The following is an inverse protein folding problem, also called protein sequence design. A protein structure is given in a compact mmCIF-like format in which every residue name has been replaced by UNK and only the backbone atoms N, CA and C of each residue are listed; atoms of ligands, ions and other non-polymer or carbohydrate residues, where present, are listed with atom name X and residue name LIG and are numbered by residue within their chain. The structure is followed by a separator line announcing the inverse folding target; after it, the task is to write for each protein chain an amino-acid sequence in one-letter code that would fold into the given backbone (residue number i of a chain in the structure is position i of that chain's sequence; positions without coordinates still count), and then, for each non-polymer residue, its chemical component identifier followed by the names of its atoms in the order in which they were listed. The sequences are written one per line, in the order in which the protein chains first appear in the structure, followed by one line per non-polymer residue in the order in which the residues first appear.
data_IF_382015032603
#
_entry.id   IF_382015032603
#
_cell.length_a   1.000
_cell.length_b   1.000
_cell.length_c   1.000
_cell.angle_alpha   90.00
_cell.angle_beta   90.00
_cell.angle_gamma   90.00
#
_symmetry.space_group_name_H-M   'P 1'
#
loop_
_entity.id
_entity.type
_entity.pdbx_description
1 polymer ?
#
# COMPACT_ATOMS: atom_id res chain seq x y z
N UNK A 1 13.44 25.09 3.10
CA UNK A 1 12.87 24.94 2.50
C UNK A 1 12.55 23.17 2.97
N UNK A 2 11.49 22.16 3.26
CA UNK A 2 11.71 20.92 3.63
C UNK A 2 12.98 19.98 2.46
N UNK A 3 13.15 18.60 3.11
CA UNK A 3 13.92 18.33 2.07
C UNK A 3 12.83 17.62 1.29
N UNK A 4 13.21 17.22 -0.19
CA UNK A 4 11.97 16.30 -0.94
C UNK A 4 10.70 17.42 -1.59
N UNK A 5 10.55 18.44 -1.06
CA UNK A 5 9.60 18.69 -1.16
C UNK A 5 9.74 20.54 -2.48
N UNK A 6 10.69 20.68 -3.07
CA UNK A 6 11.36 20.93 -4.54
C UNK A 6 10.64 20.93 -5.76
N UNK A 7 10.70 19.49 -5.35
CA UNK A 7 10.00 18.54 -7.34
C UNK A 7 9.25 17.12 -6.32
N UNK A 8 8.30 16.95 -6.11
CA UNK A 8 7.64 15.85 -5.43
C UNK A 8 7.74 14.82 -5.90
N UNK A 9 7.29 15.61 -7.65
CA UNK A 9 7.09 14.44 -9.02
C UNK A 9 8.77 13.53 -8.92
N UNK A 10 9.87 14.44 -9.40
CA UNK A 10 11.10 13.56 -9.25
C UNK A 10 11.55 13.04 -7.64
N UNK A 11 11.00 13.65 -6.57
CA UNK A 11 11.21 12.60 -5.76
C UNK A 11 10.61 11.09 -5.73
N UNK A 12 9.02 11.28 -5.97
CA UNK A 12 8.80 10.15 -6.43
C UNK A 12 9.30 9.03 -7.23
N UNK A 13 9.48 9.93 -8.48
CA UNK A 13 10.40 8.48 -9.61
C UNK A 13 11.72 8.10 -9.33
N UNK A 14 12.70 8.88 -8.21
CA UNK A 14 13.43 8.51 -8.09
C UNK A 14 14.05 7.80 -6.58
N UNK A 15 12.84 8.25 -5.49
CA UNK A 15 12.62 7.32 -4.27
C UNK A 15 12.96 6.03 -4.63
N UNK A 16 13.75 5.16 -3.70
CA UNK A 16 13.43 3.52 -2.95
C UNK A 16 13.66 3.66 -1.75
N UNK A 17 12.78 2.55 -1.21
CA UNK A 17 12.86 2.15 0.13
C UNK A 17 13.59 1.29 -0.06
N UNK A 18 14.77 2.04 1.34
CA UNK A 18 15.92 1.30 1.68
C UNK A 18 15.51 -0.09 2.19
N UNK A 19 16.41 -0.61 2.31
CA UNK A 19 16.58 -2.46 2.54
C UNK A 19 15.96 -2.93 3.88
N UNK A 20 14.80 -3.59 4.04
CA UNK A 20 14.94 -3.73 5.72
C UNK A 20 15.29 -5.11 6.15
N UNK A 21 16.69 -5.50 6.97
CA UNK A 21 17.73 -5.71 7.37
C UNK A 21 17.27 -6.43 8.23
N UNK A 22 16.61 -8.00 8.30
CA UNK A 22 16.26 -8.25 9.31
C UNK A 22 17.39 -8.50 10.85
N UNK A 23 16.63 -8.55 11.86
CA UNK A 23 17.66 -8.33 12.79
C UNK A 23 17.99 -10.38 13.10
N UNK A 24 18.92 -9.56 14.22
CA UNK A 24 19.84 -11.58 14.72
C UNK A 24 18.42 -12.58 15.58
N UNK A 25 17.33 -11.84 16.29
CA UNK A 25 16.31 -12.42 16.67
C UNK A 25 15.18 -12.48 15.32
N UNK A 26 15.13 -12.38 14.48
CA UNK A 26 14.15 -12.42 12.89
C UNK A 26 14.21 -14.09 12.98
N UNK A 27 12.52 -14.74 13.07
CA UNK A 27 12.58 -15.68 12.29
C UNK A 27 12.85 -15.90 10.99
N UNK A 28 13.64 -17.59 10.86
CA UNK A 28 14.39 -17.67 9.31
C UNK A 28 13.02 -17.44 8.08
N UNK A 29 13.68 -16.50 6.84
CA UNK A 29 13.15 -16.64 6.31
C UNK A 29 12.72 -18.00 5.40
N UNK A 30 11.48 -18.30 4.67
CA UNK A 30 11.39 -19.31 4.02
C UNK A 30 12.28 -19.32 2.55
N UNK A 31 13.19 -20.55 2.24
CA UNK A 31 13.69 -20.62 0.93
C UNK A 31 12.40 -20.08 -0.34
N UNK A 32 13.58 -19.30 -0.97
CA UNK A 32 12.72 -18.82 -2.49
C UNK A 32 12.13 -19.57 -3.01
N UNK A 33 11.44 -19.02 -3.50
CA UNK A 33 9.86 -20.00 -4.40
C UNK A 33 8.77 -20.86 -3.21
N UNK A 34 9.36 -21.06 -2.23
CA UNK A 34 8.26 -21.62 -1.15
C UNK A 34 7.54 -20.95 -0.54
N UNK A 35 5.94 -21.18 0.44
CA UNK A 35 5.12 -20.77 0.91
C UNK A 35 5.66 -21.31 2.55
N UNK A 36 5.73 -20.13 3.25
CA UNK A 36 5.35 -20.02 4.51
C UNK A 36 4.97 -21.29 4.59
N UNK A 37 5.16 -21.83 6.57
CA UNK A 37 4.81 -22.36 7.33
C UNK A 37 3.67 -21.96 8.40
N UNK A 38 4.09 -21.00 8.27
CA UNK A 38 4.01 -19.57 9.78
C UNK A 38 2.79 -18.72 9.74
N UNK A 39 2.16 -18.66 8.92
CA UNK A 39 0.93 -17.81 8.13
C UNK A 39 -0.10 -18.87 8.68
N UNK A 40 -0.64 -19.05 10.12
CA UNK A 40 -1.52 -19.43 10.85
C UNK A 40 -2.56 -18.53 11.15
N UNK A 41 -3.24 -17.70 10.25
CA UNK A 41 -4.27 -16.47 10.53
C UNK A 41 -4.96 -17.36 11.17
N UNK A 42 -5.65 -16.92 11.86
CA UNK A 42 -7.17 -18.01 12.81
C UNK A 42 -8.31 -16.79 11.93
N UNK A 43 -8.63 -17.18 10.75
CA UNK A 43 -10.10 -16.80 10.47
C UNK A 43 -11.21 -17.68 10.38
N UNK A 44 -12.05 -17.07 10.62
CA UNK A 44 -13.75 -17.68 10.39
C UNK A 44 -14.43 -17.34 9.63
N UNK A 45 -14.44 -18.20 8.42
CA UNK A 45 -15.09 -18.00 6.72
C UNK A 45 -16.30 -17.49 7.26
N UNK A 46 -17.10 -16.40 6.88
CA UNK A 46 -18.32 -15.65 7.04
C UNK A 46 -18.85 -15.79 4.99
N UNK A 47 -20.27 -15.88 5.45
CA UNK A 47 -21.02 -16.02 4.58
C UNK A 47 -21.41 -14.79 3.74
N UNK A 48 -21.28 -13.58 4.72
CA UNK A 48 -21.20 -12.36 3.75
C UNK A 48 -20.19 -11.64 3.46
N UNK A 49 -18.93 -12.60 3.46
CA UNK A 49 -17.19 -11.52 2.93
C UNK A 49 -17.33 -12.50 1.73
N UNK A 50 -17.14 -10.98 0.68
CA UNK A 50 -16.92 -11.64 -0.46
C UNK A 50 -15.83 -10.68 -1.09
N UNK A 51 -15.19 -11.30 -2.25
CA UNK A 51 -13.82 -10.53 -2.95
C UNK A 51 -14.57 -10.00 -4.28
N UNK A 52 -14.76 -8.80 -4.09
CA UNK A 52 -15.59 -8.27 -5.86
C UNK A 52 -14.88 -7.84 -6.96
N UNK A 53 -13.81 -7.04 -6.46
CA UNK A 53 -12.83 -6.14 -7.87
C UNK A 53 -11.27 -6.56 -7.03
N UNK A 54 -10.45 -6.53 -8.07
CA UNK A 54 -9.12 -6.37 -7.22
C UNK A 54 -8.10 -5.64 -8.49
N UNK A 55 -8.00 -4.54 -7.98
CA UNK A 55 -7.28 -3.58 -9.38
C UNK A 55 -5.88 -3.87 -9.30
N UNK A 56 -4.99 -4.13 -9.93
CA UNK A 56 -3.34 -3.71 -9.75
C UNK A 56 -3.39 -2.36 -10.42
N UNK A 57 -2.52 -1.43 -9.55
CA UNK A 57 -2.23 -0.52 -9.68
C UNK A 57 -0.81 -0.60 -10.82
N UNK A 58 -1.22 0.48 -11.85
CA UNK A 58 -0.52 0.46 -12.53
C UNK A 58 0.75 1.62 -12.25
N UNK A 59 2.26 1.32 -12.02
CA UNK A 59 3.08 2.86 -11.78
C UNK A 59 2.78 4.01 -12.61
N UNK A 60 2.46 3.57 -14.08
CA UNK A 60 1.95 4.99 -14.51
C UNK A 60 0.92 6.09 -14.47
N UNK A 61 0.38 5.70 -13.81
CA UNK A 61 -0.89 6.61 -12.65
C UNK A 61 -0.63 7.54 -12.32
N UNK A 62 0.48 7.39 -11.54
CA UNK A 62 1.16 8.31 -10.12
C UNK A 62 1.77 9.36 -11.17
N UNK A 63 2.06 9.58 -12.26
CA UNK A 63 3.06 10.72 -13.31
C UNK A 63 2.27 12.08 -13.14
N UNK A 64 0.85 12.01 -13.13
CA UNK A 64 0.09 13.06 -13.74
C UNK A 64 -0.42 14.15 -12.82
N UNK A 65 -0.42 14.18 -11.77
CA UNK A 65 -1.18 15.89 -10.83
C UNK A 65 0.07 15.94 -9.64
N UNK A 66 1.04 16.87 -9.65
CA UNK A 66 1.47 17.10 -8.33
C UNK A 66 1.47 18.98 -8.38
N UNK A 67 0.46 19.22 -7.61
CA UNK A 67 0.11 20.70 -7.88
C UNK A 67 0.83 21.37 -6.33
N UNK A 68 1.56 22.67 -6.90
CA UNK A 68 1.72 23.54 -5.35
C UNK A 68 2.05 23.25 -3.73
N UNK A 69 2.99 24.14 -3.33
CA UNK A 69 3.39 23.93 -2.57
C UNK A 69 2.79 24.44 -0.82
N UNK A 70 2.24 23.44 -0.27
CA UNK A 70 2.00 23.62 1.58
C UNK A 70 2.74 23.31 2.62
N UNK A 71 3.02 23.93 3.02
CA UNK A 71 3.63 23.32 4.71
C UNK A 71 2.61 23.12 5.74
N UNK A 72 2.63 21.60 5.56
CA UNK A 72 1.98 20.37 6.09
C UNK A 72 1.67 20.14 7.38
N UNK A 73 3.65 20.31 7.99
CA UNK A 73 3.49 19.82 9.29
C UNK A 73 4.45 18.47 9.46
N UNK A 74 3.86 17.77 7.97
CA UNK A 74 4.19 16.21 7.77
C UNK A 74 5.72 16.56 7.41
N UNK A 75 6.19 15.39 7.77
CA UNK A 75 7.86 15.25 7.00
C UNK A 75 7.86 14.22 6.20
N UNK A 76 9.02 13.91 4.95
CA UNK A 76 9.31 12.89 4.41
C UNK A 76 10.76 12.08 4.84
N UNK A 77 11.11 10.78 4.53
CA UNK A 77 11.55 9.97 5.73
C UNK A 77 12.36 8.88 4.92
N UNK A 78 11.39 8.67 3.67
CA UNK A 78 12.83 7.66 3.05
C UNK A 78 12.94 8.45 2.14
N UNK A 79 15.02 8.32 2.13
CA UNK A 79 15.86 8.17 1.58
C UNK A 79 16.14 8.78 0.12
N UNK A 80 16.58 10.14 -0.50
CA UNK A 80 16.77 10.21 -1.69
C UNK A 80 17.68 10.58 -2.29
N UNK A 81 19.30 10.48 -1.65
CA UNK A 81 20.71 10.46 -1.67
C UNK A 81 20.87 11.43 -2.99
N UNK A 82 20.51 11.39 -3.98
CA UNK A 82 21.02 11.39 -5.54
C UNK A 82 20.76 12.90 -5.45
N UNK A 83 19.51 13.75 -4.75
CA UNK A 83 18.64 14.76 -5.71
C UNK A 83 18.29 15.46 -4.27
N UNK A 84 18.18 14.80 -2.94
CA UNK A 84 17.27 15.40 -1.61
C UNK A 84 18.05 14.90 -0.35
N UNK A 85 18.38 16.11 -0.16
CA UNK A 85 19.18 15.24 1.21
C UNK A 85 18.31 15.21 2.71
N UNK A 86 17.27 13.94 2.33
CA UNK A 86 16.13 13.84 3.86
C UNK A 86 17.25 12.85 4.48
N UNK A 87 17.35 12.79 5.87
CA UNK A 87 17.68 12.02 6.90
C UNK A 87 17.63 10.64 6.48
N UNK A 88 18.37 10.20 6.78
CA UNK A 88 18.05 8.63 7.42
C UNK A 88 17.63 8.42 8.81
N UNK A 89 16.40 7.52 8.47
CA UNK A 89 15.84 7.25 9.70
C UNK A 89 16.84 6.05 10.81
N UNK A 90 17.40 6.33 11.59
CA UNK A 90 18.08 5.14 12.54
C UNK A 90 16.60 3.64 13.31
N UNK A 91 16.27 3.55 12.30
CA UNK A 91 15.26 2.14 12.78
C UNK A 91 16.57 1.22 12.74
N UNK A 92 16.17 0.31 14.37
CA UNK A 92 16.59 -1.19 14.55
C UNK A 92 16.35 -2.16 13.29
N UNK A 93 17.23 -3.00 13.05
CA UNK A 93 17.01 -4.17 12.48
C UNK A 93 15.67 -4.69 12.94
N UNK A 94 14.69 -5.40 12.36
CA UNK A 94 13.18 -6.18 12.90
C UNK A 94 13.33 -6.76 13.34
N UNK A 95 13.21 -8.16 14.21
CA UNK A 95 13.09 -9.05 14.71
C UNK A 95 11.30 -9.98 15.16
N UNK A 96 10.83 -8.72 14.74
CA UNK A 96 9.34 -9.12 15.53
C UNK A 96 8.42 -8.22 14.19
N UNK A 97 7.34 -8.27 14.55
CA UNK A 97 6.50 -7.94 14.17
C UNK A 97 6.09 -6.22 14.36
N UNK A 98 5.74 -5.92 15.39
CA UNK A 98 5.72 -4.57 15.98
C UNK A 98 7.27 -3.67 15.10
N UNK A 99 8.19 -4.11 15.14
CA UNK A 99 9.38 -3.55 14.36
C UNK A 99 9.61 -3.55 13.05
N UNK A 100 8.66 -4.30 12.56
CA UNK A 100 8.00 -4.32 11.17
C UNK A 100 7.30 -3.26 10.78
N UNK A 101 6.15 -3.52 11.62
CA UNK A 101 5.43 -2.22 11.48
C UNK A 101 5.85 -0.78 11.73
N UNK A 102 6.29 -0.85 13.03
CA UNK A 102 7.00 0.54 13.02
C UNK A 102 8.34 1.04 11.72
N UNK A 103 8.99 -0.14 11.17
CA UNK A 103 9.76 0.52 9.94
C UNK A 103 8.50 0.51 8.51
N UNK A 104 7.48 0.17 8.42
CA UNK A 104 6.68 0.71 7.57
C UNK A 104 5.95 1.78 7.38
N UNK A 105 5.48 2.22 8.93
CA UNK A 105 4.96 3.21 9.13
C UNK A 105 5.78 4.25 9.02
N UNK A 106 6.82 4.43 9.65
CA UNK A 106 7.85 5.48 9.72
C UNK A 106 8.61 5.61 8.41
N UNK A 107 8.86 4.78 8.00
CA UNK A 107 9.40 5.12 6.00
C UNK A 107 8.26 5.41 5.16
N UNK A 108 7.34 4.18 4.59
CA UNK A 108 6.95 4.95 3.03
C UNK A 108 5.42 5.29 3.93
N UNK A 109 4.56 4.95 4.78
CA UNK A 109 3.09 5.46 5.09
C UNK A 109 3.03 6.79 5.68
N UNK A 110 5.06 7.12 6.56
CA UNK A 110 5.05 8.71 6.99
C UNK A 110 5.25 9.40 5.51
N UNK A 111 5.70 8.76 5.04
CA UNK A 111 6.37 9.74 3.43
C UNK A 111 4.73 9.34 2.48
N UNK A 112 4.45 8.41 2.46
CA UNK A 112 3.35 8.52 2.09
C UNK A 112 2.05 9.76 1.93
N UNK A 113 1.87 9.66 3.45
CA UNK A 113 0.54 11.05 4.01
C UNK A 113 1.24 12.18 3.43
N UNK A 114 2.50 12.39 3.65
CA UNK A 114 3.05 13.60 3.29
C UNK A 114 2.64 14.15 1.97
N UNK A 115 2.85 13.27 1.31
CA UNK A 115 3.02 13.19 -0.29
C UNK A 115 1.29 13.51 -0.91
N UNK A 116 0.56 12.92 -0.36
CA UNK A 116 -1.23 12.55 -0.56
C UNK A 116 -1.52 14.25 0.08
N UNK A 117 -1.17 14.83 1.17
CA UNK A 117 -1.48 15.86 1.91
C UNK A 117 -0.42 17.28 0.94
N UNK A 118 0.42 16.91 0.26
CA UNK A 118 0.78 17.52 -0.57
C UNK A 118 0.02 18.05 -2.03
N UNK A 119 -0.47 16.82 -2.45
CA UNK A 119 -1.04 16.42 -3.96
C UNK A 119 -2.39 16.69 -3.66
N UNK A 120 -3.23 16.65 -2.82
CA UNK A 120 -4.36 16.62 -2.45
C UNK A 120 -4.68 17.55 -0.98
N UNK A 121 -4.79 18.85 -1.11
CA UNK A 121 -4.78 19.46 0.42
C UNK A 121 -5.99 19.31 1.23
N UNK A 122 -7.04 18.74 0.46
CA UNK A 122 -8.29 18.23 1.15
C UNK A 122 -8.30 17.04 2.40
N UNK A 123 -7.32 16.36 2.11
CA UNK A 123 -6.66 15.40 2.98
C UNK A 123 -5.97 15.37 4.35
N UNK A 124 -5.54 16.88 4.47
CA UNK A 124 -4.79 17.12 5.72
C UNK A 124 -5.49 16.41 6.51
N UNK A 125 -6.87 16.43 7.15
CA UNK A 125 -7.71 15.99 8.58
C UNK A 125 -7.39 14.31 8.17
N UNK A 126 -6.54 13.78 7.04
CA UNK A 126 -6.77 12.40 7.02
C UNK A 126 -5.45 11.41 7.83
N UNK A 127 -4.99 10.79 7.87
CA UNK A 127 -4.10 10.65 8.64
C UNK A 127 -4.15 8.66 8.65
N UNK A 128 -2.90 8.05 9.08
CA UNK A 128 -2.37 6.86 8.90
C UNK A 128 -2.46 6.68 10.52
N UNK A 129 -3.82 5.66 11.16
CA UNK A 129 -3.64 5.07 12.25
C UNK A 129 -3.57 3.76 12.63
N UNK A 130 -2.90 3.14 13.69
CA UNK A 130 -2.88 2.19 13.71
C UNK A 130 -4.56 1.36 14.31
N UNK A 131 -4.82 -0.45 13.75
CA UNK A 131 -5.63 -0.61 14.75
C UNK A 131 -5.68 -1.44 15.62
N UNK A 132 -6.66 -1.19 16.85
CA UNK A 132 -6.57 -2.35 17.91
C UNK A 132 -6.17 -3.52 17.13
N UNK A 133 -5.14 -4.40 18.83
CA UNK A 133 -4.56 -5.64 18.13
C UNK A 133 -5.79 -6.74 17.99
N UNK A 134 -5.66 -8.16 17.37
CA UNK A 134 -6.31 -8.70 16.79
C UNK A 134 -5.94 -9.94 17.69
N UNK A 135 -6.53 -11.41 17.53
CA UNK A 135 -5.81 -12.51 18.06
C UNK A 135 -4.40 -13.36 17.35
N UNK A 136 -4.73 -12.58 16.12
CA UNK A 136 -3.10 -12.68 15.32
C UNK A 136 -2.47 -11.36 15.08
N UNK A 137 -2.30 -10.56 16.36
CA UNK A 137 -1.42 -9.64 16.51
C UNK A 137 0.13 -9.88 16.29
N UNK A 138 0.57 -10.87 16.17
CA UNK A 138 1.87 -11.48 16.27
C UNK A 138 2.16 -12.02 14.35
N UNK A 139 1.21 -11.80 13.74
CA UNK A 139 0.86 -12.49 12.41
C UNK A 139 0.52 -11.38 11.82
N UNK A 140 -0.20 -10.56 11.99
CA UNK A 140 -0.71 -9.16 10.80
C UNK A 140 -0.77 -8.29 12.18
N UNK A 141 -0.55 -7.16 11.51
CA UNK A 141 -0.72 -6.03 11.93
C UNK A 141 -1.48 -5.06 10.69
N UNK A 142 -2.57 -4.22 11.22
CA UNK A 142 -3.49 -3.23 10.16
C UNK A 142 -3.57 -1.85 10.52
N UNK A 143 -3.26 -1.00 9.33
CA UNK A 143 -2.92 0.59 9.59
C UNK A 143 -4.06 1.36 8.82
N UNK A 144 -4.92 1.73 8.86
CA UNK A 144 -5.72 2.94 7.83
C UNK A 144 -5.59 4.40 7.83
N UNK A 145 -6.24 4.46 6.76
CA UNK A 145 -6.35 6.03 6.27
C UNK A 145 -7.05 6.65 7.15
N UNK A 146 -7.73 7.56 7.60
CA UNK A 146 -8.85 7.78 8.69
C UNK A 146 -8.69 9.27 8.81
N UNK A 147 -9.92 9.68 8.81
CA UNK A 147 -10.54 11.16 9.26
C UNK A 147 -11.26 11.09 10.51
N UNK A 148 -11.06 11.69 11.21
CA UNK A 148 -12.60 12.04 12.17
C UNK A 148 -13.00 12.94 11.80
N UNK A 149 -14.88 12.69 12.27
CA UNK A 149 -15.52 14.09 11.30
C UNK A 149 -15.54 14.65 12.74
N UNK A 150 -17.08 15.91 12.52
CA UNK A 150 -17.25 16.54 13.60
C UNK A 150 -18.10 15.65 14.46
N UNK A 151 -18.74 14.59 13.72
CA UNK A 151 -19.35 14.18 14.94
C UNK A 151 -18.49 13.03 15.85
N UNK A 152 -17.04 12.86 15.73
CA UNK A 152 -16.24 12.10 16.30
C UNK A 152 -16.07 10.33 15.78
N UNK A 153 -16.60 10.67 14.64
CA UNK A 153 -16.83 9.02 14.20
C UNK A 153 -15.60 8.78 13.41
N UNK A 154 -15.29 7.92 13.22
CA UNK A 154 -13.70 7.68 12.28
C UNK A 154 -14.49 7.05 11.21
N UNK A 155 -13.62 7.57 9.84
CA UNK A 155 -13.93 7.51 8.62
C UNK A 155 -12.70 6.64 7.90
N UNK A 156 -12.75 6.20 6.94
CA UNK A 156 -11.76 5.14 6.75
C UNK A 156 -11.71 4.70 5.22
N UNK A 157 -10.24 4.93 4.53
CA UNK A 157 -10.28 4.87 3.30
C UNK A 157 -9.90 3.94 2.27
N UNK A 158 -8.72 3.77 3.33
CA UNK A 158 -7.36 2.73 2.99
C UNK A 158 -7.08 2.05 3.90
N UNK A 159 -7.29 0.38 4.19
CA UNK A 159 -5.90 -0.42 4.91
C UNK A 159 -4.88 -0.91 4.34
N UNK A 160 -4.06 -0.48 5.13
CA UNK A 160 -2.61 -1.38 4.66
C UNK A 160 -2.41 -2.55 5.67
N UNK A 161 -2.33 -3.60 5.46
CA UNK A 161 -2.07 -4.60 5.74
C UNK A 161 -0.52 -5.39 6.03
N UNK A 162 0.09 -5.10 7.02
CA UNK A 162 1.44 -5.61 6.93
C UNK A 162 1.79 -7.25 7.51
N UNK A 163 2.66 -7.84 6.89
CA UNK A 163 2.67 -9.18 7.35
C UNK A 163 4.50 -9.15 7.77
N UNK A 164 5.13 -9.64 8.19
CA UNK A 164 6.66 -9.76 8.22
C UNK A 164 7.09 -11.21 6.47
N UNK A 165 7.99 -10.68 6.38
CA UNK A 165 8.58 -11.42 5.32
C UNK A 165 8.43 -13.11 5.61
N UNK A 166 9.16 -13.28 6.92
CA UNK A 166 9.16 -14.87 7.64
C UNK A 166 7.48 -15.26 7.61
N UNK A 167 6.42 -14.44 7.57
CA UNK A 167 5.18 -15.35 7.70
C UNK A 167 4.60 -14.75 6.54
N UNK A 168 4.61 -14.43 5.89
CA UNK A 168 4.26 -14.01 4.15
C UNK A 168 5.40 -14.17 3.08
N UNK A 169 5.65 -15.17 2.55
CA UNK A 169 6.57 -15.39 1.62
C UNK A 169 6.30 -14.39 0.27
N UNK A 170 7.30 -14.30 -0.73
CA UNK A 170 7.00 -13.88 -2.23
C UNK A 170 6.10 -14.71 -3.00
N UNK A 171 5.66 -16.01 -2.58
CA UNK A 171 4.95 -17.17 -3.06
C UNK A 171 3.72 -16.94 -2.27
N UNK A 172 3.48 -16.98 -1.59
CA UNK A 172 1.83 -16.34 -0.32
C UNK A 172 1.54 -14.99 -1.32
N UNK A 173 1.93 -14.36 -1.30
CA UNK A 173 2.17 -12.84 -1.65
C UNK A 173 1.25 -13.08 -3.26
N UNK A 174 2.35 -13.98 -4.36
CA UNK A 174 1.93 -14.40 -5.42
C UNK A 174 0.53 -15.38 -5.81
N UNK A 175 0.49 -15.86 -4.56
CA UNK A 175 -1.10 -16.87 -4.23
C UNK A 175 -2.10 -15.99 -4.10
N UNK A 176 -1.49 -15.08 -3.01
CA UNK A 176 -2.81 -13.72 -2.70
C UNK A 176 -3.24 -12.89 -3.78
N UNK A 177 -2.32 -12.39 -4.60
CA UNK A 177 -3.23 -11.63 -5.45
C UNK A 177 -3.60 -12.70 -7.07
N UNK A 178 -3.29 -13.51 -7.01
CA UNK A 178 -3.67 -14.44 -7.84
C UNK A 178 -5.33 -15.32 -7.36
N UNK A 179 -5.61 -14.71 -6.36
CA UNK A 179 -6.96 -15.24 -5.54
C UNK A 179 -7.92 -13.94 -5.63
N UNK A 180 -8.91 -14.57 -6.85
CA UNK A 180 -9.66 -13.32 -7.24
C UNK A 180 -11.03 -14.08 -6.94
N UNK A 181 -11.32 -14.73 -5.97
CA UNK A 181 -12.72 -14.76 -5.54
C UNK A 181 -12.12 -15.47 -3.48
N UNK A 182 -13.39 -15.09 -3.18
CA UNK A 182 -13.51 -15.91 -1.55
C UNK A 182 -14.32 -16.84 -2.09
N UNK A 183 -14.34 -18.05 -1.34
CA UNK A 183 -15.18 -19.25 -1.46
C UNK A 183 -16.53 -18.75 -0.41
N UNK A 184 -17.69 -18.52 -1.11
CA UNK A 184 -18.69 -18.78 -0.19
C UNK A 184 -19.23 -20.40 0.68
N UNK A 185 -19.65 -19.53 1.98
CA UNK A 185 -19.78 -20.49 2.93
C UNK A 185 -21.15 -20.46 2.88
N UNK A 186 -21.74 -21.38 3.49
CA UNK A 186 -23.26 -21.73 3.55
C UNK A 186 -23.81 -21.75 4.83
N UNK A 187 -24.76 -21.16 5.02
CA UNK A 187 -24.88 -20.81 6.37
C UNK A 187 -25.16 -22.35 7.44
N UNK A 188 -25.84 -23.06 6.45
CA UNK A 188 -26.68 -24.29 6.72
C UNK A 188 -25.47 -25.74 7.15
N UNK A 189 -24.41 -24.88 7.24
CA UNK A 189 -23.08 -26.23 7.61
C UNK A 189 -22.42 -25.51 8.49
N UNK A 190 -21.64 -26.87 9.56
CA UNK A 190 -21.32 -26.66 10.92
C UNK A 190 -19.62 -25.96 10.45
N UNK A 191 -19.73 -25.11 11.61
CA UNK A 191 -18.81 -23.90 11.85
C UNK A 191 -17.77 -24.48 11.63
N UNK A 192 -17.28 -25.60 12.25
CA UNK A 192 -16.09 -26.19 11.94
C UNK A 192 -15.70 -27.43 10.92
N UNK A 193 -16.67 -27.57 10.36
CA UNK A 193 -16.45 -28.56 8.75
C UNK A 193 -15.16 -28.19 8.03
N UNK A 194 -14.55 -28.94 7.83
CA UNK A 194 -13.10 -28.91 7.24
C UNK A 194 -13.55 -28.53 6.05
N UNK A 195 -14.82 -28.13 5.13
CA UNK A 195 -15.63 -27.90 4.05
C UNK A 195 -15.50 -26.09 4.49
N UNK A 196 -15.40 -26.00 5.54
CA UNK A 196 -15.94 -24.46 6.02
C UNK A 196 -14.65 -23.57 6.13
N UNK A 197 -13.54 -24.24 6.05
CA UNK A 197 -12.48 -23.38 6.59
C UNK A 197 -11.82 -22.88 5.14
N UNK A 198 -11.29 -21.75 5.35
CA UNK A 198 -10.68 -21.38 3.73
C UNK A 198 -9.46 -21.46 3.73
N UNK A 199 -8.59 -21.75 2.70
CA UNK A 199 -7.28 -22.04 2.26
C UNK A 199 -6.32 -20.96 2.13
N UNK A 200 -4.72 -21.09 2.80
CA UNK A 200 -4.17 -19.63 3.21
C UNK A 200 -4.23 -18.79 2.33
N UNK A 201 -4.42 -19.18 0.90
CA UNK A 201 -4.75 -17.74 -0.16
C UNK A 201 -5.84 -16.63 0.07
N UNK A 202 -7.02 -17.88 0.65
CA UNK A 202 -8.06 -16.55 1.06
C UNK A 202 -8.35 -16.39 2.78
N UNK A 203 -7.51 -16.97 3.28
CA UNK A 203 -7.35 -16.52 4.76
C UNK A 203 -6.51 -15.04 5.35
N UNK A 204 -5.68 -14.75 4.84
CA UNK A 204 -5.27 -13.62 4.10
C UNK A 204 -5.96 -12.31 3.59
N UNK A 205 -6.77 -12.66 2.71
CA UNK A 205 -8.46 -11.76 1.95
C UNK A 205 -9.06 -11.65 3.46
N UNK A 206 -9.34 -12.92 3.88
CA UNK A 206 -10.36 -12.76 5.08
C UNK A 206 -10.08 -12.05 6.26
N UNK A 207 -8.96 -11.44 6.50
CA UNK A 207 -7.97 -10.88 7.50
C UNK A 207 -8.43 -9.02 6.85
N UNK A 208 -8.55 -9.40 5.92
CA UNK A 208 -8.91 -7.33 5.59
C UNK A 208 -9.89 -6.76 6.17
N UNK A 209 -9.74 -5.46 7.38
CA UNK A 209 -10.98 -4.64 7.51
C UNK A 209 -11.83 -4.53 7.03
N UNK A 210 -13.12 -4.57 7.73
CA UNK A 210 -14.57 -4.57 6.85
C UNK A 210 -14.43 -3.04 6.93
N UNK A 211 -14.02 -2.40 7.82
CA UNK A 211 -14.44 -0.52 8.05
C UNK A 211 -13.91 0.08 6.82
N UNK A 212 -12.94 -0.32 5.85
CA UNK A 212 -12.26 -0.13 4.31
C UNK A 212 -12.90 -0.67 3.13
N UNK A 213 -14.23 -1.20 3.23
CA UNK A 213 -15.14 -1.73 2.19
C UNK A 213 -16.18 -1.04 1.93
N UNK A 214 -16.90 0.06 3.12
CA UNK A 214 -18.13 0.86 2.74
C UNK A 214 -17.67 2.40 1.84
N UNK A 215 -16.60 2.19 0.67
CA UNK A 215 -16.72 3.35 0.13
C UNK A 215 -18.44 3.35 -0.55
N UNK A 216 -19.17 3.62 0.56
CA UNK A 216 -20.30 4.02 -0.44
C UNK A 216 -20.36 5.28 -1.40
N UNK A 217 -19.98 4.74 -2.69
CA UNK A 217 -20.29 5.36 -3.90
C UNK A 217 -21.41 5.68 -3.92
N UNK A 218 -21.71 6.89 -3.11
CA UNK A 218 -23.44 7.13 -3.07
C UNK A 218 -23.82 7.40 -4.25
N UNK A 219 -24.58 6.54 -4.85
CA UNK A 219 -25.85 6.61 -6.21
C UNK A 219 -26.73 7.97 -6.03
N UNK A 220 -26.27 8.88 -5.48
CA UNK A 220 -27.11 9.95 -5.03
C UNK A 220 -26.04 11.20 -5.77
N UNK A 221 -24.81 11.24 -5.07
CA UNK A 221 -23.73 11.70 -6.01
C UNK A 221 -23.75 11.81 -7.48
N UNK A 222 -24.53 13.10 -8.20
CA UNK A 222 -24.71 13.48 -9.82
C UNK A 222 -23.10 13.04 -10.01
N UNK A 223 -22.66 12.05 -10.14
CA UNK A 223 -21.26 11.89 -11.40
C UNK A 223 -21.90 12.89 -12.70
N UNK A 224 -21.03 13.84 -12.76
CA UNK A 224 -21.27 15.42 -13.55
C UNK A 224 -21.23 14.67 -14.64
N UNK A 225 -22.44 14.52 -15.72
CA UNK A 225 -22.54 13.92 -16.99
C UNK A 225 -21.27 14.37 -18.25
N UNK A 226 -20.38 15.09 -17.54
CA UNK A 226 -18.96 15.73 -18.19
C UNK A 226 -18.27 14.68 -18.52
N UNK A 227 -17.76 13.69 -19.27
CA UNK A 227 -16.53 12.67 -19.19
C UNK A 227 -15.51 13.40 -18.95
N UNK A 228 -15.32 12.51 -17.92
CA UNK A 228 -13.80 13.08 -17.35
C UNK A 228 -13.54 13.66 -18.88
N UNK A 229 -13.27 15.24 -19.09
CA UNK A 229 -12.71 15.83 -20.69
C UNK A 229 -11.74 15.30 -21.09
N UNK A 230 -12.17 14.82 -22.48
CA UNK A 230 -11.17 13.52 -22.97
C UNK A 230 -9.77 14.69 -22.86
N UNK A 231 -8.62 13.96 -22.40
CA UNK A 231 -7.26 14.69 -22.07
C UNK A 231 -7.65 14.85 -23.60
N UNK A 232 -6.96 16.28 -23.88
CA UNK A 232 -6.59 16.45 -25.81
C UNK A 232 -5.55 15.57 -25.94
N UNK A 233 -5.79 14.94 -27.09
CA UNK A 233 -4.60 13.81 -27.31
C UNK A 233 -3.16 15.11 -27.56
N UNK A 234 -2.01 14.30 -26.83
CA UNK A 234 -0.72 15.00 -27.25
C UNK A 234 -0.48 15.42 -29.02
N UNK A 235 -0.39 16.81 -29.45
CA UNK A 235 -0.45 17.00 -30.66
C UNK A 235 0.18 15.87 -31.28
N UNK A 236 -0.46 15.70 -32.34
CA UNK A 236 0.22 14.56 -33.55
C UNK A 236 1.32 15.75 -34.20
N UNK A 237 2.63 15.40 -34.39
CA UNK A 237 3.72 16.08 -34.42
C UNK A 237 4.36 16.56 -33.12
N UNK A 238 5.78 16.17 -32.72
CA UNK A 238 6.99 15.97 -33.45
C UNK A 238 8.01 14.69 -33.13
N UNK A 239 7.76 13.69 -33.78
CA UNK A 239 8.65 12.94 -33.85
C UNK A 239 9.92 13.05 -35.10
N UNK A 240 10.72 13.97 -34.27
CA UNK A 240 12.14 14.40 -35.15
C UNK A 240 13.45 14.35 -34.54
N UNK A 241 13.63 13.39 -33.34
CA UNK A 241 15.02 13.08 -32.81
C UNK A 241 15.67 12.18 -34.61
N UNK A 242 16.17 12.45 -35.39
CA UNK A 242 16.33 11.87 -36.18
C UNK A 242 17.97 10.66 -35.42
N UNK A 243 17.78 9.78 -35.75
CA UNK A 243 19.24 8.96 -35.28
C UNK A 243 20.28 9.20 -36.53
N UNK A 244 21.12 10.29 -36.03
CA UNK A 244 22.98 10.55 -37.00
C UNK A 244 23.32 9.34 -36.13
N UNK A 245 23.71 8.50 -36.95
CA UNK A 245 25.25 7.34 -36.60
C UNK A 245 25.82 8.25 -37.16
N UNK A 246 27.38 8.49 -37.12
CA UNK A 246 28.55 8.42 -36.93
C UNK A 246 29.52 8.42 -35.87
N UNK A 247 30.19 7.45 -35.70
CA UNK A 247 31.19 6.57 -36.23
C UNK A 247 32.63 7.79 -36.35
N UNK A 248 33.37 7.48 -35.21
CA UNK A 248 34.75 7.03 -35.33
C UNK A 248 35.59 6.73 -34.08
N UNK A 249 36.11 5.57 -34.25
CA UNK A 249 37.55 5.53 -33.15
C UNK A 249 38.46 6.47 -33.32
N UNK A 250 39.43 6.62 -31.92
CA UNK A 250 40.13 6.71 -32.00
C UNK A 250 40.83 5.61 -30.24
N UNK A 251 41.61 5.55 -30.41
CA UNK A 251 42.99 4.89 -29.37
C UNK A 251 42.02 4.31 -27.84
#
# INVERSE_FOLDING_TARGET
MPPGTKDLRRYMQLTALPAMIAGPGAPPMPPRGHTTHRNNLSVRAEDWRRLESMLALNRHWVNNEVIKYEVTGDRITVPCPEYFSVPELILGRPSNLSQVCRWVIDYPLTTLQRVIHLSFPQTKAWSFSSIAPDVDEDLVACVTWDRITEEKTVQSAVAVMIQPPWIASLKDLERFVACSTLRRVDRNYEPDSPENTYKNKERMWAKVPEHVTDVNIGDDDEIPDEPYGRFPSPPASESSWSAASSGENYL
#
